data_IF_086582050385
#
_entry.id   IF_086582050385
#
_cell.length_a   1.000
_cell.length_b   1.000
_cell.length_c   1.000
_cell.angle_alpha   90.00
_cell.angle_beta   90.00
_cell.angle_gamma   90.00
#
_symmetry.space_group_name_H-M   'P 1'
#
loop_
_entity.id
_entity.type
_entity.pdbx_description
1 polymer ?
#
# COMPACT_ATOMS: atom_id res chain seq x y z
N UNK A 1 9.36 -15.35 -25.67
CA UNK A 1 9.97 -14.14 -24.25
C UNK A 1 8.49 -14.07 -23.02
N UNK A 2 8.98 -14.57 -22.47
CA UNK A 2 7.98 -14.75 -21.19
C UNK A 2 8.07 -13.24 -20.48
N UNK A 3 7.29 -12.72 -21.02
CA UNK A 3 6.99 -11.20 -19.68
C UNK A 3 7.15 -11.37 -17.96
N UNK A 4 7.88 -11.34 -17.43
CA UNK A 4 8.29 -11.61 -16.19
C UNK A 4 7.53 -10.60 -15.80
N UNK A 5 6.70 -10.46 -15.28
CA UNK A 5 5.56 -10.10 -14.51
C UNK A 5 5.67 -9.13 -13.37
N UNK A 6 5.73 -8.08 -13.18
CA UNK A 6 6.16 -6.98 -11.93
C UNK A 6 5.46 -7.46 -10.55
N UNK A 7 4.12 -8.33 -11.05
CA UNK A 7 3.15 -8.76 -10.37
C UNK A 7 3.51 -9.65 -9.23
N UNK A 8 3.72 -10.10 -7.91
CA UNK A 8 3.81 -11.64 -7.70
C UNK A 8 3.01 -11.41 -6.33
N UNK A 9 3.18 -12.73 -5.36
CA UNK A 9 2.48 -12.91 -4.06
C UNK A 9 3.98 -12.51 -3.06
N UNK A 10 3.67 -11.68 -2.12
CA UNK A 10 4.71 -11.73 -0.97
C UNK A 10 3.82 -12.58 0.31
N UNK A 11 5.32 -13.56 0.80
CA UNK A 11 4.41 -13.86 2.32
C UNK A 11 5.50 -13.15 2.63
N UNK A 12 5.14 -13.34 4.41
CA UNK A 12 5.88 -13.59 5.62
C UNK A 12 5.14 -13.21 6.71
N UNK A 13 5.06 -12.07 8.29
CA UNK A 13 4.74 -12.21 9.84
C UNK A 13 4.25 -10.77 9.53
N UNK A 14 3.09 -10.65 10.10
CA UNK A 14 2.73 -10.01 10.46
C UNK A 14 3.07 -9.67 12.67
N UNK A 15 3.41 -8.58 13.30
CA UNK A 15 4.03 -8.63 14.45
C UNK A 15 3.11 -7.18 14.96
N UNK A 16 2.31 -7.50 15.83
CA UNK A 16 1.24 -6.36 16.64
C UNK A 16 1.92 -6.12 18.13
N UNK A 17 2.76 -5.33 18.37
CA UNK A 17 3.05 -5.45 20.03
C UNK A 17 2.78 -3.76 20.54
N UNK A 18 2.21 -4.19 21.97
CA UNK A 18 1.77 -3.04 22.67
C UNK A 18 2.59 -3.36 24.07
N UNK A 19 3.54 -2.10 24.28
CA UNK A 19 3.92 -2.34 25.40
C UNK A 19 3.15 -1.56 26.23
N UNK A 20 2.57 -1.15 26.45
CA UNK A 20 1.91 -0.35 27.69
C UNK A 20 0.35 -0.29 27.50
N UNK A 21 -0.29 -0.22 28.86
CA UNK A 21 0.17 -0.35 30.02
C UNK A 21 0.52 -1.90 30.17
N UNK A 22 0.24 -2.83 29.72
CA UNK A 22 0.09 -4.37 29.42
C UNK A 22 0.75 -4.61 28.10
N UNK A 23 1.91 -5.42 28.41
CA UNK A 23 2.80 -5.78 27.66
C UNK A 23 1.56 -7.00 26.47
N UNK A 24 1.36 -6.52 25.43
CA UNK A 24 0.65 -7.82 24.90
C UNK A 24 1.41 -7.90 23.24
N UNK A 25 1.90 -8.73 22.69
CA UNK A 25 2.51 -9.13 21.55
C UNK A 25 1.63 -10.65 20.98
N UNK A 26 1.54 -10.25 19.52
CA UNK A 26 0.79 -11.23 18.99
C UNK A 26 1.43 -11.35 17.66
N UNK A 27 1.56 -12.84 16.67
CA UNK A 27 2.42 -13.00 15.60
C UNK A 27 1.47 -13.82 14.90
N UNK A 28 1.25 -13.56 13.31
CA UNK A 28 0.12 -14.72 12.37
C UNK A 28 1.48 -14.43 11.42
N UNK A 29 1.07 -15.00 10.40
CA UNK A 29 1.63 -15.57 8.96
C UNK A 29 0.48 -14.43 8.05
N UNK A 30 1.22 -14.01 6.96
CA UNK A 30 0.16 -13.16 6.00
C UNK A 30 0.50 -13.50 4.97
N UNK A 31 0.06 -13.49 4.10
CA UNK A 31 0.67 -12.71 2.25
C UNK A 31 -0.08 -11.96 1.72
N UNK A 32 0.27 -11.66 0.75
CA UNK A 32 -0.30 -10.03 0.44
C UNK A 32 0.33 -10.14 -1.23
N UNK A 33 -0.93 -9.63 -1.79
CA UNK A 33 -0.45 -9.33 -3.56
C UNK A 33 0.51 -7.81 -3.57
N UNK A 34 1.96 -8.16 -4.22
CA UNK A 34 2.46 -7.11 -4.67
C UNK A 34 1.96 -6.64 -6.56
N UNK A 35 1.35 -5.85 -6.71
CA UNK A 35 0.76 -6.06 -8.33
C UNK A 35 1.58 -4.18 -8.80
N UNK A 36 1.55 -4.65 -10.16
CA UNK A 36 1.92 -3.07 -11.08
C UNK A 36 0.87 -2.76 -11.10
N UNK A 37 0.36 -1.04 -11.20
CA UNK A 37 -0.92 -1.11 -10.74
C UNK A 37 -1.17 -0.83 -12.39
N UNK A 38 -0.18 -0.97 -13.82
CA UNK A 38 -0.33 -0.47 -14.93
C UNK A 38 -1.07 -1.93 -16.16
N UNK A 39 -0.14 -3.04 -14.88
CA UNK A 39 -0.73 -4.50 -15.14
C UNK A 39 -1.91 -4.97 -14.86
N UNK A 40 -2.90 -4.68 -14.20
CA UNK A 40 -4.03 -4.56 -13.30
C UNK A 40 -5.33 -4.86 -14.39
N UNK A 41 -5.42 -4.36 -15.77
CA UNK A 41 -6.39 -5.03 -16.65
C UNK A 41 -6.06 -5.78 -16.79
N UNK A 42 -4.75 -6.51 -17.13
CA UNK A 42 -4.70 -7.83 -17.61
C UNK A 42 -4.32 -8.89 -16.96
N UNK A 43 -4.46 -8.21 -15.42
CA UNK A 43 -4.44 -9.90 -15.02
C UNK A 43 -5.65 -10.92 -14.83
N UNK A 44 -6.47 -10.14 -15.07
CA UNK A 44 -8.03 -11.36 -14.56
C UNK A 44 -7.53 -12.14 -15.82
N UNK A 45 -7.10 -11.71 -17.32
CA UNK A 45 -6.74 -12.76 -18.12
C UNK A 45 -5.51 -13.73 -18.25
N UNK A 46 -4.81 -12.96 -17.20
CA UNK A 46 -3.42 -14.15 -17.11
C UNK A 46 -3.28 -14.74 -15.79
N UNK A 47 -3.88 -14.66 -14.69
CA UNK A 47 -3.83 -15.50 -13.85
C UNK A 47 -5.10 -16.58 -13.44
N UNK A 48 -6.04 -16.27 -13.58
CA UNK A 48 -7.45 -17.59 -12.94
C UNK A 48 -8.93 -17.21 -13.59
N UNK A 49 -9.66 -17.75 -13.71
CA UNK A 49 -10.76 -17.70 -13.61
C UNK A 49 -11.49 -16.99 -12.45
N UNK A 50 -10.33 -17.55 -11.48
CA UNK A 50 -11.23 -17.44 -10.10
C UNK A 50 -10.85 -15.72 -9.72
N UNK A 51 -9.86 -14.90 -10.00
CA UNK A 51 -9.34 -13.69 -10.00
C UNK A 51 -9.95 -12.49 -10.65
N UNK A 52 -10.51 -11.60 -10.19
CA UNK A 52 -10.65 -10.81 -10.52
C UNK A 52 -10.56 -9.08 -10.22
N UNK A 53 -11.15 -8.12 -11.34
CA UNK A 53 -10.75 -6.78 -11.01
C UNK A 53 -11.93 -5.62 -10.99
N UNK A 54 -12.57 -5.48 -9.81
CA UNK A 54 -13.44 -4.65 -9.63
C UNK A 54 -14.97 -5.61 -9.60
N UNK A 55 -15.10 -7.35 -9.65
CA UNK A 55 -15.75 -7.99 -9.72
C UNK A 55 -16.18 -8.79 -8.39
N UNK A 56 -17.02 -9.51 -8.72
CA UNK A 56 -17.79 -10.55 -7.77
C UNK A 56 -17.00 -11.72 -7.32
N UNK A 57 -16.08 -11.80 -8.24
CA UNK A 57 -14.84 -13.19 -8.08
C UNK A 57 -14.56 -13.89 -6.76
N UNK A 58 -14.31 -15.12 -6.29
CA UNK A 58 -14.26 -14.93 -5.37
C UNK A 58 -12.82 -14.39 -5.29
N UNK A 59 -11.51 -14.28 -5.58
CA UNK A 59 -10.41 -13.76 -5.22
C UNK A 59 -10.65 -12.20 -5.90
N UNK A 60 -10.45 -11.11 -5.19
CA UNK A 60 -10.57 -9.54 -6.59
C UNK A 60 -9.84 -8.68 -5.28
N UNK A 61 -9.50 -7.82 -6.68
CA UNK A 61 -9.19 -6.60 -6.01
C UNK A 61 -10.37 -5.30 -6.38
N UNK A 62 -10.21 -4.66 -5.44
CA UNK A 62 -11.05 -3.37 -5.70
C UNK A 62 -10.29 -2.15 -5.51
N UNK A 63 -10.15 -1.72 -6.82
CA UNK A 63 -9.68 -0.18 -7.05
C UNK A 63 -10.18 0.99 -6.47
N UNK A 64 -11.42 0.72 -6.43
CA UNK A 64 -12.07 1.57 -5.65
C UNK A 64 -12.15 1.71 -3.72
N UNK A 65 -11.49 1.06 -3.62
CA UNK A 65 -11.28 1.16 -2.06
C UNK A 65 -9.86 2.12 -1.77
N UNK A 66 -9.18 1.45 -2.26
CA UNK A 66 -7.27 2.63 -2.35
C UNK A 66 -7.74 3.89 -2.94
N UNK A 67 -6.93 4.60 -2.21
CA UNK A 67 -6.75 6.21 -2.46
C UNK A 67 -8.19 6.51 -2.39
N UNK A 68 -8.69 6.86 -1.86
CA UNK A 68 -10.17 7.36 -2.02
C UNK A 68 -10.55 9.00 -2.06
N UNK A 69 -9.53 9.33 -2.67
CA UNK A 69 -9.22 10.91 -2.91
C UNK A 69 -10.73 11.46 -4.15
N UNK A 70 -11.26 11.31 -4.72
CA UNK A 70 -12.39 11.34 -5.71
C UNK A 70 -13.09 9.94 -6.25
N UNK A 71 -14.30 9.94 -6.49
CA UNK A 71 -14.82 9.06 -7.33
C UNK A 71 -14.58 8.83 -8.81
N UNK A 72 -14.23 7.73 -9.75
CA UNK A 72 -14.23 7.89 -10.72
C UNK A 72 -12.76 8.19 -11.80
N UNK A 73 -11.85 8.27 -11.03
CA UNK A 73 -10.65 8.60 -11.49
C UNK A 73 -9.81 7.51 -11.12
N UNK A 74 -9.00 7.17 -12.27
CA UNK A 74 -8.20 6.26 -12.12
C UNK A 74 -7.57 5.70 -11.23
N UNK A 75 -6.89 4.47 -10.72
CA UNK A 75 -5.37 4.28 -9.56
C UNK A 75 -4.44 5.19 -9.51
N UNK A 76 -3.94 4.94 -11.09
CA UNK A 76 -3.29 5.93 -11.28
C UNK A 76 -2.97 7.46 -10.92
N UNK A 77 -4.31 7.73 -11.26
CA UNK A 77 -4.45 9.56 -11.13
C UNK A 77 -4.81 9.95 -9.59
N UNK A 78 -5.05 8.82 -8.91
CA UNK A 78 -5.23 9.14 -7.57
C UNK A 78 -3.57 9.05 -6.75
N UNK A 79 -2.94 7.82 -7.22
CA UNK A 79 -1.81 7.85 -6.66
C UNK A 79 -0.76 9.37 -7.13
N UNK A 80 -0.99 9.61 -8.37
CA UNK A 80 -0.25 10.86 -8.44
C UNK A 80 -0.29 12.38 -8.05
N UNK A 81 -2.14 12.17 -7.90
CA UNK A 81 -2.61 13.37 -7.38
C UNK A 81 -2.52 13.67 -5.50
N UNK A 82 -2.08 12.07 -4.90
CA UNK A 82 -1.45 11.96 -3.72
C UNK A 82 0.33 12.40 -3.58
N UNK A 83 0.56 12.18 -4.72
CA UNK A 83 2.22 12.75 -4.79
C UNK A 83 2.17 14.03 -4.40
N UNK A 84 1.45 14.38 -5.60
CA UNK A 84 1.32 16.21 -6.23
C UNK A 84 1.23 17.15 -4.58
N UNK A 85 -0.33 16.59 -3.85
CA UNK A 85 0.14 17.23 -2.73
C UNK A 85 1.07 17.10 -1.64
N UNK A 86 2.47 16.38 -1.64
CA UNK A 86 3.05 15.84 -0.87
C UNK A 86 4.86 16.42 -1.36
N UNK A 87 4.39 17.34 -2.91
CA UNK A 87 6.01 18.03 -3.58
C UNK A 87 6.12 16.92 -4.13
N UNK A 88 5.81 15.78 -4.46
CA UNK A 88 6.91 14.86 -5.28
C UNK A 88 6.22 14.98 -6.64
N UNK A 89 7.10 15.36 -7.72
CA UNK A 89 6.83 15.50 -9.06
C UNK A 89 6.38 14.24 -9.58
N UNK A 90 5.37 14.31 -10.71
CA UNK A 90 4.50 12.85 -11.24
C UNK A 90 5.56 12.27 -11.36
N UNK A 91 6.10 11.03 -11.36
CA UNK A 91 7.69 10.42 -11.35
C UNK A 91 7.35 9.81 -12.46
N UNK A 92 6.38 9.49 -13.35
CA UNK A 92 6.02 8.58 -14.57
C UNK A 92 6.23 7.94 -14.62
N UNK A 93 7.30 6.75 -14.34
CA UNK A 93 7.23 4.84 -13.69
C UNK A 93 6.43 4.39 -13.55
N UNK A 94 6.70 3.02 -13.13
CA UNK A 94 5.67 1.91 -11.74
C UNK A 94 5.28 2.47 -11.37
N UNK A 95 4.53 2.01 -10.67
CA UNK A 95 3.17 2.27 -9.22
C UNK A 95 2.84 0.68 -8.83
N UNK A 96 3.79 -0.13 -7.66
CA UNK A 96 3.58 -0.96 -7.18
C UNK A 96 2.62 -0.78 -6.22
N UNK A 97 1.04 -1.58 -5.66
CA UNK A 97 1.12 -2.04 -4.52
C UNK A 97 0.92 -3.19 -4.18
N UNK A 98 1.69 -2.98 -2.66
CA UNK A 98 1.25 -4.65 -2.03
C UNK A 98 -0.20 -4.35 -0.53
N UNK A 99 -0.96 -4.95 -1.06
CA UNK A 99 -2.27 -5.08 -0.47
C UNK A 99 -2.74 -6.70 -0.20
N UNK A 100 -3.55 -6.48 0.80
CA UNK A 100 -4.60 -7.65 0.77
C UNK A 100 -5.57 -8.08 -0.49
N UNK A 101 -5.98 -9.11 -0.74
CA UNK A 101 -6.85 -8.91 -2.11
C UNK A 101 -8.08 -9.14 -1.24
N UNK A 102 -9.27 -9.22 -1.90
CA UNK A 102 -10.43 -9.75 -1.25
C UNK A 102 -10.80 -11.49 -1.39
N UNK A 103 -11.16 -12.34 -0.60
CA UNK A 103 -11.23 -13.55 -0.55
C UNK A 103 -12.47 -14.09 0.20
N UNK A 104 -13.47 -14.61 -1.29
CA UNK A 104 -15.22 -14.64 -0.55
C UNK A 104 -15.78 -13.78 -0.13
N UNK A 105 -15.71 -12.16 -0.64
CA UNK A 105 -16.19 -11.03 0.03
C UNK A 105 -16.09 -10.63 0.80
N UNK A 106 -14.31 -11.05 1.62
CA UNK A 106 -13.86 -10.44 2.65
C UNK A 106 -12.69 -10.15 2.44
N UNK A 107 -12.40 -8.70 3.20
CA UNK A 107 -11.03 -8.30 2.88
C UNK A 107 -10.79 -7.47 4.57
N UNK A 108 -9.48 -7.68 5.32
CA UNK A 108 -9.13 -6.73 5.98
C UNK A 108 -7.64 -6.39 5.50
N UNK A 109 -7.05 -5.40 5.30
CA UNK A 109 -6.17 -4.37 4.66
C UNK A 109 -6.17 -3.49 5.27
N UNK A 110 -5.49 -3.43 6.44
CA UNK A 110 -5.92 -1.69 7.44
C UNK A 110 -4.48 -1.44 7.20
N UNK A 111 -3.59 -1.28 5.93
CA UNK A 111 -2.13 -0.84 5.73
C UNK A 111 -1.96 -1.47 4.05
N UNK A 112 -2.46 -0.67 3.50
CA UNK A 112 -1.42 -0.88 1.75
C UNK A 112 -0.61 0.14 1.56
N UNK A 113 0.67 -0.15 0.73
CA UNK A 113 2.09 0.16 0.55
C UNK A 113 2.14 0.04 -0.78
N UNK A 114 2.35 1.72 -1.70
CA UNK A 114 2.26 2.12 -2.88
C UNK A 114 3.79 2.63 -3.40
N UNK A 115 4.71 1.61 -4.01
CA UNK A 115 5.97 1.97 -3.83
C UNK A 115 5.86 3.00 -5.36
N UNK A 116 6.19 3.94 -5.74
CA UNK A 116 6.12 4.83 -6.85
C UNK A 116 7.26 4.84 -7.32
N UNK A 117 8.05 4.63 -8.19
CA UNK A 117 8.77 4.75 -9.11
C UNK A 117 8.93 5.64 -10.04
N UNK A 118 10.04 6.39 -10.71
CA UNK A 118 10.04 7.51 -11.79
C UNK A 118 10.51 6.47 -13.33
N UNK A 119 10.58 7.13 -14.37
CA UNK A 119 11.09 6.49 -15.66
C UNK A 119 12.37 5.52 -15.41
N UNK A 120 13.46 5.95 -14.67
CA UNK A 120 14.81 5.00 -14.73
C UNK A 120 14.33 4.00 -13.52
N UNK A 121 13.74 3.49 -12.79
CA UNK A 121 13.21 2.73 -11.99
C UNK A 121 13.68 2.87 -10.73
N UNK A 122 13.48 4.09 -10.32
CA UNK A 122 14.36 4.98 -8.74
C UNK A 122 13.05 5.39 -8.23
N UNK A 123 12.56 4.66 -6.81
CA UNK A 123 12.42 4.59 -5.61
C UNK A 123 11.83 6.15 -5.46
N UNK A 124 11.06 6.89 -5.68
CA UNK A 124 10.64 8.16 -5.35
C UNK A 124 9.66 8.38 -3.91
N UNK A 125 8.71 7.66 -3.59
CA UNK A 125 7.78 8.00 -2.79
C UNK A 125 7.62 6.43 -2.44
N UNK A 126 6.80 6.18 -1.32
CA UNK A 126 5.67 5.63 -0.39
C UNK A 126 4.51 5.95 -0.24
N UNK A 127 3.51 5.47 -0.39
CA UNK A 127 2.32 6.01 -0.16
C UNK A 127 1.95 4.59 0.87
N UNK A 128 2.03 5.39 2.44
CA UNK A 128 1.50 4.68 3.36
C UNK A 128 0.01 4.43 3.54
N UNK A 129 -0.82 3.69 2.79
CA UNK A 129 -2.26 3.95 2.73
C UNK A 129 -2.97 3.37 4.06
N UNK A 130 -3.16 4.37 5.15
CA UNK A 130 -3.79 3.30 6.21
C UNK A 130 -5.01 3.98 6.22
N UNK A 131 -5.99 2.47 6.41
CA UNK A 131 -7.59 2.18 6.61
C UNK A 131 -8.05 1.99 8.04
N UNK A 132 -9.25 2.34 8.12
CA UNK A 132 -9.44 1.95 9.46
C UNK A 132 -10.61 0.97 8.74
N UNK A 133 -11.75 0.31 10.37
CA UNK A 133 -13.01 -0.72 10.31
C UNK A 133 -13.91 0.13 9.76
N UNK A 134 -13.81 1.49 9.61
CA UNK A 134 -14.82 2.71 9.57
C UNK A 134 -15.19 3.08 8.23
N UNK A 135 -14.45 2.20 7.15
CA UNK A 135 -14.17 2.36 6.02
C UNK A 135 -13.53 3.91 5.55
N UNK A 136 -12.79 4.35 6.77
CA UNK A 136 -11.98 5.78 6.18
C UNK A 136 -10.91 4.84 5.80
N UNK A 137 -9.83 6.45 4.90
CA UNK A 137 -8.38 5.92 4.71
C UNK A 137 -7.68 7.11 4.62
N UNK A 138 -6.26 7.27 4.92
CA UNK A 138 -5.55 7.82 5.15
C UNK A 138 -4.06 7.88 4.12
N UNK A 139 -3.67 8.52 3.16
CA UNK A 139 -2.51 8.17 2.78
C UNK A 139 -1.08 8.79 3.49
N UNK A 140 -0.07 8.44 4.26
CA UNK A 140 1.05 9.20 4.78
C UNK A 140 1.85 8.34 3.95
N UNK A 141 2.48 10.01 3.16
CA UNK A 141 4.00 9.43 2.21
C UNK A 141 4.50 9.29 3.21
N UNK A 142 5.72 8.53 2.14
CA UNK A 142 7.17 9.06 2.60
C UNK A 142 8.69 9.19 1.47
N UNK A 143 8.97 10.46 1.32
CA UNK A 143 9.61 10.49 0.01
C UNK A 143 11.35 10.69 0.04
N UNK A 144 11.73 10.53 -1.36
CA UNK A 144 13.15 10.34 -1.26
C UNK A 144 14.05 11.44 -0.73
N UNK A 145 13.35 12.28 -0.93
CA UNK A 145 13.73 13.82 -0.48
C UNK A 145 13.91 14.30 1.14
N UNK A 146 13.05 12.87 1.81
CA UNK A 146 13.33 13.25 2.99
C UNK A 146 14.11 12.00 3.96
N UNK A 147 15.03 10.95 2.92
CA UNK A 147 15.74 10.13 3.30
C UNK A 147 17.30 10.52 3.37
N UNK A 148 17.99 10.22 4.58
CA UNK A 148 19.37 10.29 4.63
C UNK A 148 20.40 9.80 3.49
N UNK A 149 19.69 8.77 3.06
CA UNK A 149 20.19 7.83 2.44
C UNK A 149 19.17 7.12 1.32
N UNK A 150 18.88 7.69 0.52
CA UNK A 150 17.87 6.98 -0.53
C UNK A 150 17.54 5.70 -1.18
N UNK A 151 19.05 5.01 -0.75
CA UNK A 151 19.36 3.84 -1.78
C UNK A 151 19.37 2.79 -0.52
N UNK A 152 18.91 3.28 0.50
CA UNK A 152 19.02 2.83 1.80
C UNK A 152 17.73 1.56 1.73
N UNK A 153 18.12 0.11 2.29
CA UNK A 153 16.85 -0.82 1.91
C UNK A 153 15.57 -0.65 2.88
N UNK A 154 15.63 0.80 4.17
CA UNK A 154 14.50 0.82 5.23
C UNK A 154 14.91 2.36 4.87
N UNK A 155 13.66 2.94 4.43
CA UNK A 155 12.93 4.45 4.06
C UNK A 155 12.00 4.79 6.12
N UNK A 156 12.73 6.52 6.02
CA UNK A 156 11.75 6.46 7.81
C UNK A 156 11.04 7.52 7.33
N UNK A 157 9.87 7.98 8.13
CA UNK A 157 9.63 9.79 8.04
C UNK A 157 8.68 8.59 9.25
N UNK A 158 8.61 10.43 9.80
CA UNK A 158 7.53 10.55 11.25
C UNK A 158 6.15 11.43 10.40
N UNK A 159 5.16 11.16 10.89
CA UNK A 159 3.96 11.40 10.40
C UNK A 159 3.10 11.72 11.88
N UNK A 160 2.32 12.98 11.56
CA UNK A 160 1.06 13.00 12.97
C UNK A 160 0.08 12.41 12.67
N UNK A 161 -0.47 11.00 13.18
CA UNK A 161 -1.94 10.33 13.03
C UNK A 161 -3.22 11.47 12.83
N UNK A 162 -3.56 11.47 11.79
CA UNK A 162 -4.91 12.56 11.14
C UNK A 162 -6.16 11.81 11.29
N UNK A 163 -6.35 10.13 11.35
CA UNK A 163 -7.89 9.99 12.11
C UNK A 163 -8.02 8.67 12.95
N UNK A 164 -8.73 8.25 13.11
CA UNK A 164 -9.30 7.33 14.18
C UNK A 164 -8.94 5.73 13.71
N UNK A 165 -7.88 4.96 13.89
CA UNK A 165 -7.58 3.83 13.32
C UNK A 165 -8.29 2.87 14.81
N UNK A 166 -8.38 3.10 15.80
CA UNK A 166 -8.36 2.03 16.78
C UNK A 166 -9.14 2.73 18.07
N UNK A 167 -10.00 1.94 18.44
CA UNK A 167 -10.74 2.77 20.12
C UNK A 167 -9.89 2.21 21.29
N UNK A 168 -8.54 2.29 20.92
CA UNK A 168 -7.17 1.84 22.26
C UNK A 168 -6.34 2.98 21.97
N UNK A 169 -6.31 3.94 20.80
CA UNK A 169 -5.12 4.48 20.92
C UNK A 169 -5.83 5.91 20.51
N UNK A 170 -5.51 7.10 21.49
CA UNK A 170 -5.52 8.05 21.17
C UNK A 170 -5.51 8.88 19.84
N UNK A 171 -5.88 9.94 18.92
CA UNK A 171 -5.71 10.97 17.60
C UNK A 171 -4.30 11.37 17.72
N UNK A 172 -3.98 12.39 19.24
CA UNK A 172 -2.67 12.57 19.37
C UNK A 172 -1.85 12.04 19.54
N UNK A 173 -1.09 11.38 18.51
CA UNK A 173 -0.11 10.20 18.44
C UNK A 173 0.86 10.36 16.90
N UNK A 174 2.17 10.02 17.35
CA UNK A 174 2.87 9.97 16.00
C UNK A 174 3.44 8.72 15.70
N UNK A 175 3.46 8.55 14.09
CA UNK A 175 3.98 7.30 13.45
C UNK A 175 5.27 7.33 13.37
N UNK A 176 5.90 6.65 13.52
CA UNK A 176 7.45 6.38 13.41
C UNK A 176 7.56 5.48 12.19
N UNK A 177 7.43 5.59 10.86
CA UNK A 177 7.45 5.23 9.98
C UNK A 177 8.91 4.63 9.50
N UNK A 178 8.65 2.98 8.96
CA UNK A 178 9.85 2.32 8.32
C UNK A 178 9.36 1.28 7.91
N UNK A 179 10.14 0.99 6.35
CA UNK A 179 9.60 0.81 4.94
C UNK A 179 10.65 0.33 4.76
N UNK A 180 10.25 -1.25 4.36
CA UNK A 180 11.45 -1.65 3.43
C UNK A 180 11.01 -1.95 2.40
N UNK A 181 11.92 -1.86 1.45
CA UNK A 181 11.66 -1.99 -0.08
C UNK A 181 11.47 -3.34 -0.72
N UNK A 182 10.56 -3.45 -1.43
CA UNK A 182 10.40 -4.71 -1.87
C UNK A 182 11.23 -5.19 -3.12
N UNK A 183 11.99 -6.16 -2.63
CA UNK A 183 13.05 -7.24 -3.77
C UNK A 183 12.46 -8.16 -4.16
N UNK A 184 12.25 -7.89 -5.90
CA UNK A 184 11.31 -8.41 -6.85
C UNK A 184 12.13 -10.00 -6.97
#
# INVERSE_FOLDING_TARGET
MRATSASSLCTGRVVHSRRMPVRHAFRYRASWALLDIDELSELPRRLSPWFGLNSRRPVNLRTTQHLRLEAGTSLRDRADACLMRHDVARPGGRILVMCHLRVLGYVFDPVSLWFCHDQDDTLQAVIVEVNNTHGESHPYVVTRAEQPNPDAPIWRAVRTKQFYVSPFLPIDMTYHLRVGVPVP
#
